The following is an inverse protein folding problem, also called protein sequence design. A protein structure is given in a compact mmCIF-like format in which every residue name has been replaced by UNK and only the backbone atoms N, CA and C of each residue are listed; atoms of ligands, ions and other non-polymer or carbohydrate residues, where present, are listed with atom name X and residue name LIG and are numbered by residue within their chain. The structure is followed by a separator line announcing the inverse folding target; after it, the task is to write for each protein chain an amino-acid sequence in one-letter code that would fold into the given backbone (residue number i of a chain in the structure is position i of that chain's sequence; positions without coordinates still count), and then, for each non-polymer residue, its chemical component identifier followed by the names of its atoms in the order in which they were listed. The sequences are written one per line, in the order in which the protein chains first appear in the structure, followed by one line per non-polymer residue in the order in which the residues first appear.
data_IF_503820892500
#
_entry.id   IF_503820892500
#
_cell.length_a   1.000
_cell.length_b   1.000
_cell.length_c   1.000
_cell.angle_alpha   90.00
_cell.angle_beta   90.00
_cell.angle_gamma   90.00
#
_symmetry.space_group_name_H-M   'P 1'
#
loop_
_entity.id
_entity.type
_entity.pdbx_description
1 polymer ?
#
# COMPACT_ATOMS: atom_id res chain seq x y z
N UNK A 1 -8.35 1.34 1.46
CA UNK A 1 -8.06 2.90 0.71
C UNK A 1 -8.82 2.47 -0.87
N UNK A 2 -9.21 3.38 -1.10
CA UNK A 2 -10.34 3.11 -2.21
C UNK A 2 -8.97 3.11 -3.83
N UNK A 3 -9.48 3.41 -5.01
CA UNK A 3 -8.95 3.68 -5.97
C UNK A 3 -8.34 4.95 -6.07
N UNK A 4 -9.65 5.88 -5.56
CA UNK A 4 -9.26 7.24 -5.86
C UNK A 4 -8.63 7.41 -4.60
N UNK A 5 -8.64 7.43 -3.32
CA UNK A 5 -7.85 7.67 -2.39
C UNK A 5 -6.37 7.18 -2.66
N UNK A 6 -5.82 6.46 -3.35
CA UNK A 6 -4.44 6.13 -3.55
C UNK A 6 -3.87 7.58 -4.55
N UNK A 7 -4.66 7.94 -5.65
CA UNK A 7 -4.24 8.84 -6.34
C UNK A 7 -4.08 9.84 -5.32
N UNK A 8 -4.93 10.11 -4.30
CA UNK A 8 -4.66 11.98 -3.93
C UNK A 8 -3.19 11.35 -2.36
N UNK A 9 -3.15 10.27 -2.54
CA UNK A 9 -2.17 9.69 -1.54
C UNK A 9 -0.76 9.44 -1.96
N UNK A 10 -0.65 9.46 -3.17
CA UNK A 10 0.62 9.40 -3.87
C UNK A 10 2.06 10.21 -3.58
N UNK A 11 3.04 9.65 -2.77
CA UNK A 11 3.80 10.20 -1.87
C UNK A 11 3.54 10.40 -0.61
N UNK A 12 2.72 10.40 -0.33
CA UNK A 12 2.92 10.64 0.84
C UNK A 12 2.35 9.09 2.48
N UNK A 13 2.60 9.28 3.52
CA UNK A 13 2.44 8.39 4.47
C UNK A 13 1.34 7.96 4.47
N UNK A 14 1.11 6.75 4.53
CA UNK A 14 0.37 5.92 4.86
C UNK A 14 0.76 4.82 5.76
N UNK A 15 -0.91 3.78 6.43
CA UNK A 15 -0.50 3.20 7.53
C UNK A 15 -0.91 2.31 7.10
N UNK A 16 0.28 1.14 7.21
CA UNK A 16 -0.28 -0.47 6.88
C UNK A 16 -0.61 -1.24 7.70
N UNK A 17 -1.28 -2.08 7.54
CA UNK A 17 -1.76 -3.17 8.99
C UNK A 17 -1.67 -4.40 8.29
N UNK A 18 -1.13 -5.57 8.80
CA UNK A 18 -0.75 -6.97 8.24
C UNK A 18 -0.70 -7.48 9.20
N UNK A 19 -1.69 -8.35 10.19
CA UNK A 19 -1.62 -9.06 11.44
C UNK A 19 -1.27 -10.16 11.14
N UNK A 20 -1.42 -10.92 9.50
CA UNK A 20 -0.30 -12.58 9.58
C UNK A 20 0.94 -12.27 9.82
N UNK A 21 1.53 -10.62 9.40
CA UNK A 21 3.18 -9.86 9.05
C UNK A 21 3.26 -9.73 10.67
N UNK A 22 2.46 -9.44 11.53
CA UNK A 22 2.23 -8.97 13.08
C UNK A 22 2.72 -7.07 12.39
N UNK A 23 2.31 -6.79 11.42
CA UNK A 23 2.63 -5.53 11.95
C UNK A 23 1.31 -4.85 12.11
N UNK A 24 1.48 -3.99 12.75
CA UNK A 24 0.06 -2.87 13.43
C UNK A 24 0.51 -1.44 13.30
N UNK A 25 -0.68 -0.65 12.08
CA UNK A 25 -0.22 1.00 11.75
C UNK A 25 0.95 1.01 11.44
N UNK A 26 1.83 0.41 10.53
CA UNK A 26 3.02 1.32 10.47
C UNK A 26 3.07 2.07 9.40
N UNK A 27 3.99 3.17 9.74
CA UNK A 27 3.87 4.09 8.49
C UNK A 27 5.20 3.42 7.55
N UNK A 28 4.33 3.79 6.03
CA UNK A 28 4.83 3.35 4.66
C UNK A 28 4.82 4.60 4.01
N UNK A 29 5.79 5.09 3.16
CA UNK A 29 4.79 6.13 2.06
C UNK A 29 4.61 5.53 0.94
N UNK A 30 3.53 5.59 0.40
CA UNK A 30 2.60 5.43 -0.86
C UNK A 30 3.47 5.79 -2.03
N UNK A 31 3.83 4.68 -3.06
CA UNK A 31 4.79 5.05 -4.21
C UNK A 31 4.41 4.79 -5.22
N UNK A 32 3.24 3.99 -5.40
CA UNK A 32 2.87 3.89 -6.49
C UNK A 32 1.17 2.90 -5.89
N UNK A 33 1.08 2.19 -7.24
CA UNK A 33 0.58 1.31 -7.52
C UNK A 33 -0.08 0.42 -8.95
N UNK A 34 -0.07 -0.68 -8.60
CA UNK A 34 -0.15 -1.99 -9.55
C UNK A 34 -1.24 -2.86 -9.90
N UNK A 35 -1.59 -2.96 -11.18
CA UNK A 35 -2.71 -3.32 -11.93
C UNK A 35 -2.11 -5.13 -12.26
N UNK A 36 -2.99 -5.68 -11.66
CA UNK A 36 -2.52 -6.83 -11.81
C UNK A 36 -3.94 -7.92 -12.11
N UNK A 37 -3.87 -8.96 -13.28
CA UNK A 37 -4.83 -10.07 -13.66
C UNK A 37 -4.88 -11.13 -12.74
N UNK A 38 -6.33 -11.22 -12.04
CA UNK A 38 -6.70 -12.24 -11.14
C UNK A 38 -7.55 -13.25 -11.59
N UNK A 39 -7.93 -14.14 -11.01
CA UNK A 39 -8.98 -15.34 -12.17
C UNK A 39 -10.65 -14.54 -12.20
N UNK A 40 -10.64 -13.71 -11.28
CA UNK A 40 -12.27 -12.80 -11.58
C UNK A 40 -11.60 -11.45 -12.06
N UNK A 41 -10.72 -11.06 -12.35
CA UNK A 41 -10.30 -9.77 -13.21
C UNK A 41 -9.20 -9.08 -12.85
N UNK A 42 -9.39 -7.88 -13.11
CA UNK A 42 -8.23 -6.92 -12.78
C UNK A 42 -8.05 -6.67 -10.80
N UNK A 43 -7.06 -6.55 -10.21
CA UNK A 43 -7.03 -5.97 -9.25
C UNK A 43 -5.53 -4.61 -8.79
N UNK A 44 -5.92 -4.28 -7.56
CA UNK A 44 -4.92 -3.05 -7.74
C UNK A 44 -3.97 -3.60 -6.15
N UNK A 45 -2.80 -3.55 -6.47
CA UNK A 45 -1.71 -3.77 -5.17
C UNK A 45 -0.77 -2.32 -5.40
N UNK A 46 -1.19 -1.92 -3.65
CA UNK A 46 -0.60 -0.49 -3.50
C UNK A 46 1.03 -0.92 -3.29
N UNK A 47 1.75 -0.08 -3.73
CA UNK A 47 3.11 0.16 -3.64
C UNK A 47 3.65 0.98 -2.47
N UNK A 48 4.37 0.32 -1.52
CA UNK A 48 4.63 0.83 -0.20
C UNK A 48 6.47 1.27 -0.25
N UNK A 49 6.83 1.98 0.23
CA UNK A 49 8.46 2.24 0.37
C UNK A 49 8.77 2.47 1.74
N UNK A 50 9.61 1.60 2.27
CA UNK A 50 10.37 2.26 3.83
C UNK A 50 10.58 3.67 4.08
N UNK A 51 10.05 4.52 4.51
CA UNK A 51 10.47 5.38 4.87
C UNK A 51 12.36 5.74 5.20
N UNK A 52 12.76 4.94 5.78
CA UNK A 52 13.97 5.07 6.49
C UNK A 52 15.06 4.50 5.46
N UNK A 53 14.56 3.38 5.18
CA UNK A 53 15.91 2.83 3.96
C UNK A 53 15.56 3.19 2.85
N UNK A 54 14.05 2.82 2.46
CA UNK A 54 14.21 3.39 0.61
C UNK A 54 14.58 2.64 -0.27
N UNK A 55 14.54 1.67 0.21
CA UNK A 55 15.06 0.48 -0.74
C UNK A 55 14.28 -0.63 -0.09
N UNK A 56 13.72 -0.73 0.76
CA UNK A 56 12.44 -1.76 1.25
C UNK A 56 11.06 -1.21 0.43
N UNK A 57 10.73 -2.25 -0.63
CA UNK A 57 9.24 -2.15 -0.97
C UNK A 57 8.87 -3.32 -0.67
N UNK A 58 7.32 -2.94 -0.40
CA UNK A 58 6.62 -4.17 -0.55
C UNK A 58 5.38 -3.68 -0.93
N UNK A 59 4.58 -4.86 -1.46
CA UNK A 59 3.03 -4.70 -2.14
C UNK A 59 2.10 -5.26 -1.24
N UNK A 60 0.91 -4.60 -0.86
CA UNK A 60 0.03 -5.22 -0.62
C UNK A 60 -1.61 -4.78 -1.11
N UNK A 61 -2.48 -5.31 -0.01
CA UNK A 61 -3.84 -5.01 -0.62
C UNK A 61 -4.38 -3.60 -0.50
N UNK A 62 -5.48 -2.93 -1.08
CA UNK A 62 -5.95 -1.48 -0.90
C UNK A 62 -6.19 -1.82 0.61
N UNK A 63 -7.12 -2.60 0.67
CA UNK A 63 -7.92 -2.63 2.44
C UNK A 63 -6.71 -2.90 3.28
N UNK A 64 -5.50 -3.31 3.28
CA UNK A 64 -4.95 -3.06 4.44
C UNK A 64 -3.97 -1.82 4.79
N UNK A 65 -4.44 -0.86 3.79
CA UNK A 65 -3.83 0.50 4.22
C UNK A 65 -4.78 1.54 3.95
N UNK A 66 -4.40 2.60 4.72
CA UNK A 66 -5.33 4.12 4.81
C UNK A 66 -4.34 5.04 5.35
N UNK A 67 -4.66 6.73 4.65
CA UNK A 67 -4.22 7.60 4.85
C UNK A 67 -4.14 7.86 6.13
N UNK A 68 -2.97 8.55 6.57
CA UNK A 68 -2.78 9.24 7.93
C UNK A 68 -3.05 10.37 8.96
#
# INVERSE_FOLDING_TARGET
MTEREIKRNLNKPVRFTNRKLYIEGVTYILTGAVIRLGADGFYYQAELTDPTTKNSVIYCRLEEIESE
#
